data_IF_678231789710
#
_entry.id   IF_678231789710
#
_cell.length_a   1.000
_cell.length_b   1.000
_cell.length_c   1.000
_cell.angle_alpha   90.00
_cell.angle_beta   90.00
_cell.angle_gamma   90.00
#
_symmetry.space_group_name_H-M   'P 1'
#
loop_
_entity.id
_entity.type
_entity.pdbx_description
1 polymer ?
#
# COMPACT_ATOMS: atom_id res chain seq x y z
N UNK A 1 27.86 -6.46 -38.24
CA UNK A 1 29.15 -5.50 -36.97
C UNK A 1 28.63 -4.85 -36.20
N UNK A 2 28.51 -5.16 -34.80
CA UNK A 2 28.65 -5.71 -33.68
C UNK A 2 28.06 -5.93 -32.66
N UNK A 3 28.24 -6.97 -31.83
CA UNK A 3 27.72 -7.05 -30.53
C UNK A 3 28.00 -6.66 -29.77
N UNK A 4 27.98 -7.22 -28.29
CA UNK A 4 28.41 -6.93 -26.48
C UNK A 4 28.16 -5.64 -25.93
N UNK A 5 27.46 -5.07 -24.71
CA UNK A 5 27.62 -6.13 -23.97
C UNK A 5 27.19 -5.30 -22.81
N UNK A 6 26.17 -5.75 -21.74
CA UNK A 6 26.81 -6.53 -20.17
C UNK A 6 25.76 -6.91 -19.16
N UNK A 7 25.82 -8.12 -18.82
CA UNK A 7 24.88 -8.68 -17.59
C UNK A 7 25.96 -8.12 -16.73
N UNK A 8 24.56 -7.95 -15.45
CA UNK A 8 24.61 -8.25 -13.68
C UNK A 8 25.73 -6.80 -13.49
N UNK A 9 25.03 -6.30 -12.17
CA UNK A 9 25.18 -6.61 -10.70
C UNK A 9 23.93 -5.97 -9.32
N UNK A 10 23.94 -6.64 -9.33
CA UNK A 10 23.21 -6.76 -7.22
C UNK A 10 24.25 -5.91 -6.59
N UNK A 11 22.84 -5.28 -6.13
CA UNK A 11 23.09 -4.23 -4.94
C UNK A 11 21.25 -4.37 -4.14
N UNK A 12 21.06 -4.83 -3.16
CA UNK A 12 21.51 -5.03 -1.95
C UNK A 12 21.06 -3.37 -1.19
N UNK A 13 20.27 -3.75 -1.02
CA UNK A 13 20.00 -1.92 0.02
C UNK A 13 19.12 -2.54 1.42
N UNK A 14 19.69 -2.95 2.45
CA UNK A 14 18.94 -2.86 3.55
C UNK A 14 18.16 -1.94 4.26
N UNK A 15 16.82 -1.62 4.24
CA UNK A 15 16.03 -1.03 5.11
C UNK A 15 15.68 -1.55 6.15
N UNK A 16 16.17 -2.13 7.18
CA UNK A 16 15.60 -2.94 8.56
C UNK A 16 16.09 -1.89 9.26
N UNK A 17 15.53 -0.81 9.58
CA UNK A 17 15.66 -0.40 10.49
C UNK A 17 14.52 -0.15 11.87
N UNK A 18 14.62 -0.86 12.76
CA UNK A 18 14.39 -0.47 13.45
C UNK A 18 12.28 -0.45 14.07
N UNK A 19 12.40 -1.67 15.07
CA UNK A 19 11.25 -1.43 15.83
C UNK A 19 11.35 -2.90 16.74
N UNK A 20 11.82 -2.61 18.26
CA UNK A 20 12.07 -3.57 18.96
C UNK A 20 13.50 -3.92 19.77
N UNK A 21 13.09 -2.95 20.79
CA UNK A 21 13.78 -3.75 22.09
C UNK A 21 12.86 -3.87 23.39
N UNK A 22 13.35 -3.99 24.55
CA UNK A 22 14.34 -4.59 24.82
C UNK A 22 13.97 -6.05 25.56
N UNK A 23 14.87 -6.44 26.29
CA UNK A 23 15.04 -7.70 27.45
C UNK A 23 15.28 -8.86 27.50
N UNK A 24 16.14 -9.24 28.22
CA UNK A 24 16.71 -10.49 29.10
C UNK A 24 17.18 -11.45 28.55
N UNK A 25 18.58 -11.45 28.71
CA UNK A 25 19.22 -12.91 28.97
C UNK A 25 18.43 -13.59 30.50
N UNK A 26 18.33 -14.75 30.55
CA UNK A 26 19.01 -15.60 30.98
C UNK A 26 19.42 -17.40 30.31
N UNK A 27 20.95 -17.48 30.59
CA UNK A 27 21.24 -18.55 30.79
C UNK A 27 20.61 -19.89 30.68
N UNK A 28 21.02 -20.59 30.43
CA UNK A 28 21.50 -22.39 30.43
C UNK A 28 20.42 -23.40 29.17
N UNK A 29 21.05 -23.73 28.78
CA UNK A 29 20.16 -24.87 27.31
C UNK A 29 20.59 -26.09 28.63
N UNK A 30 20.27 -27.38 27.96
CA UNK A 30 19.75 -28.07 27.12
C UNK A 30 18.18 -28.93 26.81
N UNK A 31 18.44 -29.58 25.71
CA UNK A 31 17.77 -30.59 25.05
C UNK A 31 16.40 -31.05 24.82
N UNK A 32 15.70 -31.16 23.48
CA UNK A 32 15.10 -32.03 22.78
C UNK A 32 13.35 -30.89 22.74
N UNK A 33 12.86 -30.95 21.42
CA UNK A 33 12.05 -31.05 20.66
C UNK A 33 11.64 -30.73 19.75
N UNK A 34 11.47 -30.51 18.12
CA UNK A 34 11.22 -30.04 17.12
C UNK A 34 11.72 -28.45 17.21
N UNK A 35 11.99 -28.07 15.61
CA UNK A 35 11.91 -27.02 15.37
C UNK A 35 10.41 -26.47 15.04
N UNK A 36 9.66 -26.23 16.17
CA UNK A 36 8.32 -25.52 15.71
C UNK A 36 8.58 -24.46 14.74
N UNK A 37 8.24 -25.25 13.20
CA UNK A 37 8.00 -24.44 12.50
C UNK A 37 7.02 -23.56 12.38
N UNK A 38 6.78 -22.61 13.21
CA UNK A 38 6.14 -21.32 13.30
C UNK A 38 6.38 -20.77 11.90
N UNK A 39 5.78 -21.36 11.13
CA UNK A 39 5.44 -20.72 9.82
C UNK A 39 5.04 -19.19 10.06
N UNK A 40 5.75 -18.28 10.51
CA UNK A 40 5.86 -16.99 10.22
C UNK A 40 4.79 -16.44 9.45
N UNK A 41 3.19 -16.96 9.70
CA UNK A 41 2.08 -16.25 8.74
C UNK A 41 1.84 -14.51 8.88
N UNK A 42 2.71 -13.97 8.19
CA UNK A 42 3.01 -12.75 7.80
C UNK A 42 1.45 -12.44 7.84
N UNK A 43 1.06 -10.97 8.69
CA UNK A 43 -0.46 -10.53 8.52
C UNK A 43 0.48 -9.15 8.00
N UNK A 44 0.03 -9.20 6.60
CA UNK A 44 -0.25 -7.69 5.81
C UNK A 44 -1.46 -6.98 6.05
N UNK A 45 -1.32 -5.61 6.64
CA UNK A 45 -1.91 -5.09 6.75
C UNK A 45 -1.67 -3.29 5.92
N UNK A 46 -2.86 -2.92 4.96
CA UNK A 46 -2.51 -1.68 4.04
C UNK A 46 -3.54 -1.16 4.46
N UNK A 47 -3.27 0.35 4.76
CA UNK A 47 -4.20 1.51 4.86
C UNK A 47 -4.50 1.73 3.40
N UNK A 48 -5.88 1.67 3.34
CA UNK A 48 -6.87 1.86 2.18
C UNK A 48 -7.32 3.47 2.25
N UNK A 49 -8.01 4.37 1.06
CA UNK A 49 -8.44 5.53 1.30
C UNK A 49 -9.52 5.51 1.67
N UNK A 50 -9.89 6.72 2.64
CA UNK A 50 -11.11 6.64 3.38
C UNK A 50 -11.24 5.64 4.73
N UNK A 51 -9.87 5.57 5.17
CA UNK A 51 -10.21 5.08 6.31
C UNK A 51 -9.93 3.95 6.69
N UNK A 52 -10.28 3.29 5.87
CA UNK A 52 -10.27 1.83 6.07
C UNK A 52 -9.01 0.99 6.09
N UNK A 53 -9.06 -0.22 6.41
CA UNK A 53 -7.88 -1.58 5.93
C UNK A 53 -8.01 -2.32 5.29
N UNK A 54 -7.17 -3.16 4.12
CA UNK A 54 -7.54 -4.86 4.02
C UNK A 54 -6.15 -5.21 4.99
N UNK A 55 -6.30 -6.47 5.62
CA UNK A 55 -5.44 -7.42 6.06
C UNK A 55 -6.02 -8.86 5.04
N UNK A 56 -4.43 -9.83 4.96
CA UNK A 56 -4.51 -10.55 4.94
C UNK A 56 -3.38 -11.18 5.31
N UNK A 57 -3.27 -12.59 5.57
CA UNK A 57 -2.26 -14.00 6.09
C UNK A 57 -1.78 -14.68 5.45
N UNK A 58 -0.22 -14.96 5.18
CA UNK A 58 0.26 -15.85 4.35
C UNK A 58 1.87 -15.74 4.39
N UNK A 59 2.58 -16.62 4.14
CA UNK A 59 3.64 -16.53 4.15
C UNK A 59 4.93 -16.02 3.51
N UNK A 60 4.51 -15.24 2.30
CA UNK A 60 4.33 -14.49 1.48
C UNK A 60 2.88 -13.17 1.36
N UNK A 61 3.98 -11.90 2.03
CA UNK A 61 2.67 -10.73 2.40
C UNK A 61 3.41 -9.20 1.63
N UNK A 62 3.13 -8.68 1.15
CA UNK A 62 3.12 -7.38 0.51
C UNK A 62 1.85 -6.54 0.90
N UNK A 63 1.85 -5.23 1.59
CA UNK A 63 1.16 -4.60 1.78
C UNK A 63 1.57 -2.97 1.03
N UNK A 64 0.61 -2.42 0.45
CA UNK A 64 0.94 -1.37 -0.54
C UNK A 64 -0.05 -0.23 0.15
N UNK A 65 0.24 1.19 0.67
CA UNK A 65 -0.70 2.25 1.06
C UNK A 65 -1.48 2.64 0.24
N UNK A 66 -2.85 2.61 -0.02
CA UNK A 66 -3.51 3.35 -0.37
C UNK A 66 -3.84 2.12 -1.91
N UNK A 67 -3.37 1.01 -2.05
CA UNK A 67 -3.30 -0.05 -3.13
C UNK A 67 -4.14 -1.44 -2.39
N UNK A 68 -4.10 -1.64 -1.64
CA UNK A 68 -4.02 -3.34 -1.32
C UNK A 68 -2.71 -4.14 -0.69
N UNK A 69 -3.12 -5.07 -0.40
CA UNK A 69 -2.35 -6.25 -0.10
C UNK A 69 -2.35 -7.43 -0.65
N UNK A 70 -1.25 -7.77 -0.94
CA UNK A 70 -0.91 -9.22 -1.68
C UNK A 70 -0.28 -9.99 -0.95
N UNK A 71 -1.30 -11.84 -0.80
CA UNK A 71 -0.87 -12.55 0.35
C UNK A 71 -1.02 -14.31 -0.95
N UNK A 72 0.17 -14.40 -0.62
CA UNK A 72 0.69 -15.90 -1.37
C UNK A 72 -0.02 -15.93 -2.45
N UNK A 73 0.34 -15.08 -3.72
CA UNK A 73 0.29 -15.04 -4.84
C UNK A 73 -1.10 -14.20 -4.91
N UNK A 74 -2.15 -13.73 -4.29
CA UNK A 74 -3.57 -13.18 -4.70
C UNK A 74 -3.28 -11.43 -4.20
N UNK A 75 -3.57 -10.88 -5.01
CA UNK A 75 -4.08 -9.45 -4.49
C UNK A 75 -5.31 -8.89 -3.99
N UNK A 76 -5.26 -8.49 -3.00
CA UNK A 76 -6.34 -8.00 -2.26
C UNK A 76 -6.25 -6.65 -2.25
N UNK A 77 -6.98 -5.83 -3.14
CA UNK A 77 -7.62 -4.75 -3.44
C UNK A 77 -8.40 -3.62 -2.80
N UNK A 78 -7.51 -2.74 -2.14
CA UNK A 78 -9.08 -1.98 -1.17
C UNK A 78 -10.17 -1.54 -2.27
N UNK A 79 -10.97 -1.52 -1.26
CA UNK A 79 -12.21 -0.94 -1.41
C UNK A 79 -12.58 0.21 -1.24
N UNK A 80 -13.68 0.94 -1.87
CA UNK A 80 -14.17 2.43 -1.42
C UNK A 80 -14.45 2.41 -0.33
N UNK A 81 -14.63 1.82 1.11
CA UNK A 81 -14.98 1.85 2.24
C UNK A 81 -15.93 2.71 2.76
N UNK A 82 -15.44 3.66 3.04
CA UNK A 82 -16.05 5.29 3.42
C UNK A 82 -16.26 6.12 2.43
N UNK A 83 -15.63 6.15 1.47
CA UNK A 83 -15.12 7.41 0.61
C UNK A 83 -16.69 7.63 -0.12
N UNK A 84 -17.09 9.35 -0.38
CA UNK A 84 -18.10 9.22 -1.22
C UNK A 84 -17.92 9.09 -2.22
N UNK A 85 -19.53 9.09 -3.14
CA UNK A 85 -19.21 8.82 -4.54
C UNK A 85 -18.13 9.88 -5.52
N UNK A 86 -17.33 9.80 -6.69
CA UNK A 86 -16.37 10.51 -7.08
C UNK A 86 -17.31 11.59 -8.16
N UNK A 87 -18.73 10.96 -8.86
CA UNK A 87 -19.15 12.17 -9.16
C UNK A 87 -20.16 12.89 -8.63
N UNK A 88 -20.76 12.54 -7.02
CA UNK A 88 -20.95 13.45 -6.07
C UNK A 88 -20.01 15.39 -6.03
N UNK A 89 -18.89 15.00 -6.62
CA UNK A 89 -18.22 16.26 -6.51
C UNK A 89 -17.49 16.69 -7.78
N UNK A 90 -17.70 15.56 -8.68
CA UNK A 90 -17.41 15.66 -9.96
C UNK A 90 -17.79 16.93 -10.86
N UNK A 91 -16.93 17.80 -10.97
CA UNK A 91 -17.53 19.00 -11.55
C UNK A 91 -17.88 20.28 -10.50
N UNK A 92 -17.89 20.18 -9.45
CA UNK A 92 -18.16 21.49 -8.06
C UNK A 92 -16.68 21.89 -8.06
N UNK A 93 -17.10 22.93 -7.73
CA UNK A 93 -16.07 24.30 -7.54
C UNK A 93 -15.10 23.79 -6.50
N UNK A 94 -13.69 23.75 -6.64
CA UNK A 94 -12.96 23.96 -5.55
C UNK A 94 -11.94 25.11 -5.34
N UNK A 95 -10.77 25.20 -3.69
CA UNK A 95 -10.40 25.83 -4.25
C UNK A 95 -8.60 26.38 -4.78
N UNK A 96 -8.54 25.26 -4.19
CA UNK A 96 -6.86 24.50 -4.34
C UNK A 96 -6.35 24.31 -5.61
N UNK A 97 -5.70 24.70 -6.64
CA UNK A 97 -5.52 23.95 -7.46
C UNK A 97 -4.37 22.92 -6.68
N UNK A 98 -4.21 21.68 -7.35
CA UNK A 98 -3.71 20.82 -7.36
C UNK A 98 -3.70 19.84 -6.12
N UNK A 99 -4.82 20.06 -5.21
CA UNK A 99 -5.45 19.31 -4.28
C UNK A 99 -5.50 17.65 -5.19
N UNK A 100 -5.72 16.56 -4.22
CA UNK A 100 -7.02 15.99 -4.86
C UNK A 100 -7.70 15.36 -3.43
N UNK A 101 -8.88 14.98 -3.68
CA UNK A 101 -9.70 14.76 -3.25
C UNK A 101 -10.07 12.55 -3.81
N UNK A 102 -9.71 11.87 -2.34
CA UNK A 102 -10.15 10.70 -2.53
C UNK A 102 -11.80 10.79 -2.45
N UNK A 103 -12.07 9.52 -3.64
CA UNK A 103 -13.38 9.24 -3.51
C UNK A 103 -13.77 7.89 -4.31
N UNK A 104 -14.83 7.34 -4.23
CA UNK A 104 -15.08 6.17 -4.62
C UNK A 104 -15.59 6.38 -6.37
N UNK A 105 -14.71 5.57 -7.21
CA UNK A 105 -15.39 5.37 -8.55
C UNK A 105 -15.61 3.95 -9.02
N UNK A 106 -16.76 3.53 -9.21
CA UNK A 106 -17.14 2.35 -9.84
C UNK A 106 -16.95 1.35 -8.84
N UNK A 107 -16.97 1.50 -7.56
CA UNK A 107 -16.43 0.77 -6.56
C UNK A 107 -15.05 0.22 -6.26
N UNK A 108 -14.55 1.13 -6.87
CA UNK A 108 -12.92 1.28 -6.38
C UNK A 108 -12.52 3.04 -6.25
N UNK A 109 -11.68 2.26 -5.07
CA UNK A 109 -11.32 4.04 -4.51
C UNK A 109 -10.56 4.96 -5.72
N UNK A 110 -10.84 5.84 -5.80
CA UNK A 110 -9.81 6.55 -6.82
C UNK A 110 -10.05 8.32 -6.26
N UNK A 111 -9.17 9.29 -7.10
CA UNK A 111 -9.24 10.64 -6.59
C UNK A 111 -9.38 11.60 -7.83
N UNK A 112 -10.00 12.56 -7.65
CA UNK A 112 -10.58 13.95 -8.14
C UNK A 112 -9.44 15.18 -8.04
N UNK A 113 -8.62 15.44 -8.96
CA UNK A 113 -7.93 16.17 -8.99
C UNK A 113 -8.48 18.16 -8.94
N UNK A 114 -7.70 18.68 -7.55
CA UNK A 114 -8.75 20.14 -8.24
C UNK A 114 -7.64 20.87 -9.39
N UNK A 115 -8.44 20.98 -10.66
CA UNK A 115 -7.54 21.92 -11.56
C UNK A 115 -8.44 22.77 -12.19
N UNK A 116 -7.85 23.95 -12.86
CA UNK A 116 -8.80 24.53 -13.72
C UNK A 116 -8.55 23.89 -15.60
N UNK A 117 -9.40 23.44 -15.85
CA UNK A 117 -9.29 22.36 -17.10
C UNK A 117 -10.07 23.97 -18.23
N UNK A 118 -9.54 25.34 -18.53
CA UNK A 118 -9.55 26.24 -19.07
C UNK A 118 -10.55 26.87 -18.97
N UNK A 119 -11.18 26.83 -17.56
CA UNK A 119 -11.90 28.26 -17.08
C UNK A 119 -10.89 29.42 -15.81
N UNK A 120 -12.49 30.08 -15.60
CA UNK A 120 -11.84 30.74 -14.39
C UNK A 120 -12.41 30.69 -13.16
N UNK A 121 -12.20 29.44 -13.30
CA UNK A 121 -12.60 28.93 -11.52
C UNK A 121 -12.08 27.37 -11.31
N UNK A 122 -11.55 26.78 -10.11
CA UNK A 122 -10.50 25.19 -10.21
C UNK A 122 -12.25 24.32 -9.83
N UNK A 123 -11.97 23.26 -10.74
CA UNK A 123 -13.02 22.34 -10.48
C UNK A 123 -12.39 21.07 -9.82
N UNK A 124 -13.17 19.88 -9.44
CA UNK A 124 -12.66 18.41 -9.29
C UNK A 124 -13.02 18.00 -10.64
N UNK A 125 -12.13 17.35 -11.41
CA UNK A 125 -12.07 16.44 -12.37
C UNK A 125 -11.45 14.99 -12.63
N UNK A 126 -11.40 14.17 -12.87
CA UNK A 126 -10.54 12.34 -12.91
C UNK A 126 -9.68 13.21 -13.76
N UNK A 127 -8.59 12.30 -12.84
CA UNK A 127 -7.09 12.22 -13.50
C UNK A 127 -6.43 10.83 -13.85
#
# INVERSE_FOLDING_TARGET
>A
MKRSLATMLVFVGLSLLGCGGPVTEPETAPDTDAPATVSQLSSCTASCPGGTSVSCTGSNCSATDNQGVTCGGTFYACGCGNLPACSAYSNKICTTAGQQLSCCNNGRPDALLCSNAGGTTYRWYYF
#
